data_IF_134455806233
#
_entry.id   IF_134455806233
#
_cell.length_a   1.000
_cell.length_b   1.000
_cell.length_c   1.000
_cell.angle_alpha   90.00
_cell.angle_beta   90.00
_cell.angle_gamma   90.00
#
_symmetry.space_group_name_H-M   'P 1'
#
loop_
_entity.id
_entity.type
_entity.pdbx_description
1 polymer ?
#
# COMPACT_ATOMS: atom_id res chain seq x y z
N UNK A 1 -60.21 29.74 -7.97
CA UNK A 1 -59.80 28.46 -7.91
C UNK A 1 -57.78 28.17 -8.16
N UNK A 2 -57.20 28.45 -6.84
CA UNK A 2 -55.60 28.43 -7.11
C UNK A 2 -55.21 26.91 -7.13
N UNK A 3 -54.96 26.10 -7.66
CA UNK A 3 -54.32 24.49 -8.17
C UNK A 3 -52.73 24.93 -7.34
N UNK A 4 -52.72 24.58 -6.35
CA UNK A 4 -51.04 24.15 -5.87
C UNK A 4 -51.04 22.80 -6.63
N UNK A 5 -49.40 23.33 -6.48
CA UNK A 5 -49.05 21.73 -7.58
C UNK A 5 -47.58 21.39 -6.53
N UNK A 6 -48.31 20.35 -5.72
CA UNK A 6 -47.04 19.69 -4.88
C UNK A 6 -46.20 18.96 -5.67
N UNK A 7 -45.08 19.32 -5.41
CA UNK A 7 -43.63 18.69 -5.82
C UNK A 7 -43.21 17.72 -4.67
N UNK A 8 -43.18 16.18 -5.54
CA UNK A 8 -43.14 15.09 -5.14
C UNK A 8 -41.58 14.76 -5.04
N UNK A 9 -40.75 15.51 -4.11
CA UNK A 9 -39.45 15.01 -3.93
C UNK A 9 -38.94 13.61 -4.00
N UNK A 10 -38.47 12.86 -4.92
CA UNK A 10 -37.89 11.60 -4.92
C UNK A 10 -36.48 11.79 -4.17
N UNK A 11 -36.28 11.66 -2.99
CA UNK A 11 -34.92 11.04 -2.63
C UNK A 11 -34.47 10.16 -3.09
N UNK A 12 -33.78 9.63 -4.07
CA UNK A 12 -33.40 8.56 -4.50
C UNK A 12 -31.92 8.02 -2.67
N UNK A 13 -32.32 7.12 -2.61
CA UNK A 13 -30.97 6.24 -1.83
C UNK A 13 -30.16 5.66 -3.05
N UNK A 14 -28.90 6.17 -3.13
CA UNK A 14 -27.84 6.20 -3.17
C UNK A 14 -27.44 4.91 -2.44
N UNK A 15 -27.36 3.44 -2.60
CA UNK A 15 -26.77 2.85 -2.14
C UNK A 15 -25.03 3.06 -1.52
N UNK A 16 -25.09 2.85 -0.44
CA UNK A 16 -23.47 3.16 0.02
C UNK A 16 -22.31 2.01 -0.71
N UNK A 17 -21.71 2.01 -1.55
CA UNK A 17 -20.74 1.22 -2.13
C UNK A 17 -20.22 0.68 -1.26
N UNK A 18 -20.57 -1.28 -0.86
CA UNK A 18 -19.83 -1.44 0.39
C UNK A 18 -18.60 -2.03 -0.18
N UNK A 19 -17.99 -1.37 1.12
CA UNK A 19 -16.45 -1.57 0.57
C UNK A 19 -16.20 -3.02 0.67
N UNK A 20 -15.36 -3.52 -0.13
CA UNK A 20 -15.59 -5.02 -0.44
C UNK A 20 -14.36 -5.19 0.82
N UNK A 21 -14.77 -6.51 1.48
CA UNK A 21 -14.65 -7.21 3.08
C UNK A 21 -13.50 -7.51 2.32
N UNK A 22 -12.07 -7.44 3.11
CA UNK A 22 -10.63 -7.83 2.76
C UNK A 22 -10.67 -9.00 3.24
N UNK A 23 -10.79 -10.39 2.52
CA UNK A 23 -10.67 -11.69 2.83
C UNK A 23 -9.07 -12.15 2.92
N UNK A 24 -8.52 -12.35 3.88
CA UNK A 24 -6.82 -12.64 3.87
C UNK A 24 -7.18 -14.17 3.38
N UNK A 25 -5.75 -14.36 2.48
CA UNK A 25 -6.07 -15.07 1.44
C UNK A 25 -4.91 -16.49 2.42
N UNK A 26 -5.46 -17.75 2.04
CA UNK A 26 -4.99 -18.85 3.04
C UNK A 26 -3.49 -18.65 3.08
N UNK A 27 -2.51 -18.91 4.34
CA UNK A 27 -1.07 -19.31 4.32
C UNK A 27 -0.53 -17.44 4.74
N UNK A 28 -1.56 -16.48 4.30
CA UNK A 28 -0.91 -15.57 4.70
C UNK A 28 -1.31 -14.88 5.72
N UNK A 29 -0.14 -13.82 6.50
CA UNK A 29 -0.14 -13.13 7.64
C UNK A 29 -0.70 -12.22 7.60
N UNK A 30 -1.40 -11.24 8.31
CA UNK A 30 -1.17 -10.11 7.87
C UNK A 30 -0.45 -8.98 8.92
N UNK A 31 -0.10 -8.08 8.51
CA UNK A 31 0.89 -6.97 9.32
C UNK A 31 0.51 -5.72 9.70
N UNK A 32 -0.66 -5.34 8.85
CA UNK A 32 -1.69 -4.16 9.71
C UNK A 32 -2.33 -4.76 10.10
N UNK A 33 -3.19 -3.86 11.06
CA UNK A 33 -4.23 -4.25 11.69
C UNK A 33 -5.28 -3.48 11.34
N UNK A 34 -5.16 -2.73 10.77
CA UNK A 34 -6.29 -1.56 10.37
C UNK A 34 -6.78 -0.52 11.30
N UNK A 35 -6.43 -0.44 12.49
CA UNK A 35 -6.67 0.20 13.65
C UNK A 35 -5.57 1.27 14.15
N UNK A 36 -4.47 0.81 14.35
CA UNK A 36 -3.23 1.67 15.21
C UNK A 36 -2.22 1.09 14.48
N UNK A 37 -0.92 1.60 14.75
CA UNK A 37 0.35 1.37 14.46
C UNK A 37 0.94 0.32 15.35
N UNK A 38 0.47 -0.81 16.14
CA UNK A 38 0.92 -2.01 16.72
C UNK A 38 1.50 -2.90 15.86
N UNK A 39 2.84 -3.16 15.51
CA UNK A 39 3.83 -4.13 15.23
C UNK A 39 4.50 -3.06 14.45
N UNK A 40 4.45 -1.87 14.17
CA UNK A 40 5.28 -1.05 13.89
C UNK A 40 5.98 -0.31 14.11
N UNK A 41 7.52 0.25 14.20
CA UNK A 41 8.80 0.16 14.64
C UNK A 41 8.94 1.42 13.93
N UNK A 42 10.08 2.20 14.53
CA UNK A 42 10.89 3.17 13.92
C UNK A 42 10.31 4.60 14.22
N UNK A 43 10.41 5.73 13.29
CA UNK A 43 9.90 7.18 13.77
C UNK A 43 8.18 7.52 13.36
N UNK A 44 7.37 6.61 14.33
CA UNK A 44 6.25 6.84 13.97
C UNK A 44 5.61 8.40 13.90
N UNK A 45 6.54 9.39 14.17
CA UNK A 45 5.59 10.75 14.04
C UNK A 45 5.33 11.07 12.76
N UNK A 46 4.09 11.31 12.43
CA UNK A 46 3.30 11.58 11.28
C UNK A 46 2.74 10.37 10.59
N UNK A 47 2.92 9.39 11.27
CA UNK A 47 2.49 8.08 10.87
C UNK A 47 0.78 7.74 11.73
N UNK A 48 -0.16 7.57 11.09
CA UNK A 48 -1.47 7.45 12.47
C UNK A 48 -1.91 6.23 11.15
N UNK A 49 -3.51 5.73 11.30
CA UNK A 49 -4.29 5.06 10.35
C UNK A 49 -5.37 5.91 10.42
N UNK A 50 -5.62 6.03 8.98
CA UNK A 50 -6.78 6.63 8.63
C UNK A 50 -7.91 5.69 8.01
N UNK A 51 -9.05 4.74 8.09
CA UNK A 51 -10.39 4.47 7.13
C UNK A 51 -9.69 3.13 6.99
N UNK A 52 -8.75 2.48 8.34
CA UNK A 52 -8.30 1.07 8.01
C UNK A 52 -7.20 1.05 7.15
N UNK A 53 -6.56 2.15 6.57
CA UNK A 53 -4.80 1.99 6.64
C UNK A 53 -3.62 3.25 6.90
N UNK A 54 -2.73 2.21 7.23
CA UNK A 54 -1.49 2.99 7.56
C UNK A 54 -0.87 4.38 6.82
N UNK A 55 -1.37 6.08 7.36
CA UNK A 55 -1.29 7.19 6.44
C UNK A 55 0.22 7.71 6.73
N UNK A 56 0.53 8.23 5.56
CA UNK A 56 1.70 8.86 5.94
C UNK A 56 1.22 10.34 5.99
N UNK A 57 1.52 11.43 6.58
CA UNK A 57 1.59 12.76 6.73
C UNK A 57 2.57 13.61 6.44
N UNK A 58 3.15 13.67 5.25
CA UNK A 58 4.62 13.75 5.09
C UNK A 58 4.87 15.06 5.79
N UNK A 59 4.35 16.05 5.79
CA UNK A 59 4.45 17.38 6.88
C UNK A 59 4.77 17.43 7.81
N UNK A 60 4.38 16.28 8.67
CA UNK A 60 4.62 15.77 9.93
C UNK A 60 5.68 14.74 10.38
N UNK A 61 6.02 13.66 9.25
CA UNK A 61 6.77 12.85 9.14
C UNK A 61 7.99 13.15 9.85
N UNK A 62 9.09 11.92 10.25
CA UNK A 62 10.23 12.32 11.01
C UNK A 62 11.18 11.53 10.42
N UNK A 63 10.34 9.93 9.61
CA UNK A 63 11.59 9.06 9.38
C UNK A 63 10.46 7.93 8.87
N UNK A 64 11.03 6.78 8.43
CA UNK A 64 10.71 5.63 7.79
C UNK A 64 9.86 4.73 9.31
N UNK A 65 9.01 4.04 8.85
CA UNK A 65 8.59 2.47 9.66
C UNK A 65 9.06 1.34 9.45
N UNK A 66 8.66 0.32 10.53
CA UNK A 66 9.29 -1.21 9.80
C UNK A 66 8.56 -2.05 10.44
N UNK A 67 8.08 -3.05 10.05
CA UNK A 67 7.14 -4.24 11.00
C UNK A 67 8.25 -4.34 11.93
N UNK A 68 7.70 -5.05 13.07
CA UNK A 68 8.35 -5.87 14.30
C UNK A 68 8.41 -6.59 13.82
N UNK A 69 7.99 -7.28 13.03
CA UNK A 69 8.09 -8.91 12.67
C UNK A 69 9.11 -8.96 11.35
N UNK A 70 10.18 -9.42 11.73
CA UNK A 70 11.35 -9.55 10.75
C UNK A 70 10.91 -10.99 9.58
N UNK A 71 10.90 -10.88 8.11
CA UNK A 71 10.79 -11.85 7.23
C UNK A 71 12.04 -12.10 6.77
N UNK A 72 12.72 -13.14 6.27
CA UNK A 72 13.58 -13.34 5.87
C UNK A 72 13.27 -14.50 4.47
N UNK A 73 14.64 -15.19 3.49
CA UNK A 73 14.52 -16.03 2.93
C UNK A 73 13.23 -16.13 1.87
N UNK A 74 12.51 -17.09 1.07
CA UNK A 74 11.75 -17.13 0.14
C UNK A 74 10.07 -17.05 0.92
N UNK A 75 10.21 -15.77 0.71
CA UNK A 75 8.24 -15.33 1.13
C UNK A 75 7.49 -14.69 -0.46
N UNK A 76 6.49 -14.51 -0.07
CA UNK A 76 5.75 -13.40 -1.18
C UNK A 76 5.20 -12.41 -0.44
N UNK A 77 5.03 -11.79 -0.50
CA UNK A 77 4.49 -10.06 0.36
C UNK A 77 3.68 -9.57 -0.44
N UNK A 78 2.72 -9.20 -0.24
CA UNK A 78 1.20 -8.19 -0.82
C UNK A 78 1.16 -6.74 -0.30
N UNK A 79 0.76 -6.00 -0.69
CA UNK A 79 0.26 -4.97 -0.08
C UNK A 79 -0.16 -4.15 -0.84
N UNK A 80 -1.77 -3.01 -0.36
CA UNK A 80 -1.89 -2.36 -1.60
C UNK A 80 -1.76 -0.49 -0.89
N UNK A 81 -1.11 0.07 -2.03
CA UNK A 81 -0.76 1.26 -1.60
C UNK A 81 -1.58 2.79 -2.21
N UNK A 82 -1.47 3.66 -1.62
CA UNK A 82 -2.46 4.46 -2.33
C UNK A 82 -1.75 6.24 -2.78
N UNK A 83 -1.02 6.94 -3.74
CA UNK A 83 -0.56 8.03 -3.68
C UNK A 83 -1.16 9.17 -3.64
N UNK A 84 -0.74 10.33 -2.80
CA UNK A 84 -1.34 11.57 -3.38
C UNK A 84 -0.85 11.95 -4.84
N UNK A 85 -1.25 12.74 -5.46
CA UNK A 85 -1.05 13.56 -6.32
C UNK A 85 0.42 14.07 -6.53
N UNK A 86 1.41 13.63 -7.33
CA UNK A 86 2.81 13.82 -7.29
C UNK A 86 3.64 13.19 -6.24
N UNK A 87 3.08 12.25 -5.41
CA UNK A 87 3.66 11.84 -4.07
C UNK A 87 4.98 10.88 -4.71
N UNK A 88 5.87 10.76 -3.48
CA UNK A 88 6.90 9.43 -3.62
C UNK A 88 6.96 9.13 -2.61
N UNK A 89 7.44 7.56 -2.42
CA UNK A 89 7.56 6.67 -1.69
C UNK A 89 8.19 5.06 -1.59
N UNK A 90 8.32 4.79 -0.59
CA UNK A 90 9.19 3.20 -1.04
C UNK A 90 8.94 2.12 0.29
N UNK A 91 8.93 1.02 -0.56
CA UNK A 91 8.89 0.06 -0.15
C UNK A 91 9.97 -0.92 0.24
N UNK A 92 10.50 -1.37 1.73
CA UNK A 92 11.48 -1.74 1.88
C UNK A 92 11.09 -3.15 1.90
N UNK A 93 11.90 -3.91 1.10
CA UNK A 93 11.94 -5.34 1.42
C UNK A 93 12.98 -6.11 1.32
N UNK A 94 13.49 -6.99 2.41
CA UNK A 94 14.73 -7.45 3.07
C UNK A 94 16.14 -6.22 2.59
N UNK A 95 15.68 -5.19 3.44
CA UNK A 95 16.60 -3.89 3.61
C UNK A 95 17.00 -3.27 1.90
N UNK A 96 16.07 -3.55 0.57
CA UNK A 96 16.02 -3.18 -0.48
C UNK A 96 14.75 -2.79 -1.06
N UNK A 97 15.09 -1.15 -1.33
CA UNK A 97 14.26 -0.22 -1.60
C UNK A 97 13.46 -0.75 -3.25
N UNK A 98 11.99 -0.84 -3.26
CA UNK A 98 11.42 -0.53 -4.42
C UNK A 98 10.48 0.90 -4.24
N UNK A 99 11.13 1.52 -5.28
CA UNK A 99 10.24 3.17 -5.39
C UNK A 99 8.26 2.93 -5.52
N UNK A 100 7.72 3.40 -5.48
CA UNK A 100 6.39 3.66 -4.91
C UNK A 100 5.97 5.03 -4.84
N UNK A 101 5.25 5.17 -6.12
CA UNK A 101 4.55 6.65 -6.50
C UNK A 101 3.39 6.91 -6.87
N UNK A 102 2.62 8.06 -7.42
CA UNK A 102 2.16 8.87 -8.44
C UNK A 102 3.06 8.33 -9.66
N UNK A 103 3.23 7.53 -10.16
CA UNK A 103 4.50 7.08 -11.84
C UNK A 103 3.84 8.16 -12.52
N UNK A 104 2.63 8.35 -12.76
CA UNK A 104 2.25 9.40 -14.15
C UNK A 104 2.75 10.73 -14.01
N UNK A 105 3.51 11.36 -12.28
CA UNK A 105 3.91 12.60 -13.09
C UNK A 105 4.71 12.59 -11.66
N UNK A 106 5.22 11.62 -10.75
CA UNK A 106 6.52 11.90 -9.97
C UNK A 106 7.42 10.68 -10.09
N UNK A 107 9.11 11.59 -10.43
CA UNK A 107 9.92 10.61 -11.01
C UNK A 107 10.12 9.90 -12.47
N UNK A 108 10.65 8.98 -12.42
CA UNK A 108 10.55 8.15 -13.23
C UNK A 108 9.38 7.11 -13.37
N UNK A 109 9.22 6.83 -15.29
CA UNK A 109 7.93 6.72 -15.23
C UNK A 109 8.15 5.85 -15.66
N UNK A 110 9.08 4.47 -15.25
CA UNK A 110 9.16 3.19 -15.69
C UNK A 110 7.89 1.87 -15.29
N UNK A 111 7.23 2.49 -14.51
CA UNK A 111 6.17 1.48 -14.01
C UNK A 111 4.96 2.26 -14.47
N UNK A 112 4.62 3.48 -14.90
CA UNK A 112 3.25 4.06 -14.97
C UNK A 112 2.20 3.35 -16.11
N UNK A 113 3.12 2.13 -16.90
CA UNK A 113 2.18 1.47 -17.36
C UNK A 113 0.93 0.45 -16.67
N UNK A 114 1.11 0.06 -15.51
CA UNK A 114 0.70 -0.78 -15.06
C UNK A 114 -0.05 0.03 -13.59
N UNK A 115 0.37 1.20 -13.17
CA UNK A 115 -0.21 2.22 -12.13
C UNK A 115 -2.05 2.36 -12.61
N UNK A 116 -2.50 2.67 -11.55
CA UNK A 116 -3.54 3.46 -11.27
C UNK A 116 -3.42 4.62 -10.85
N UNK A 117 -4.24 5.88 -11.49
CA UNK A 117 -3.76 6.87 -11.16
C UNK A 117 -3.96 7.41 -9.62
N UNK A 118 -2.85 8.59 -9.18
CA UNK A 118 -3.45 9.08 -8.00
C UNK A 118 -4.16 9.16 -7.36
N UNK A 119 -4.77 8.68 -5.76
CA UNK A 119 -6.07 8.76 -5.23
C UNK A 119 -6.86 7.31 -5.18
N UNK A 120 -6.16 6.30 -6.36
CA UNK A 120 -6.79 5.58 -6.43
C UNK A 120 -5.61 3.95 -5.62
N UNK A 121 -6.33 2.90 -5.30
CA UNK A 121 -5.67 1.79 -4.47
C UNK A 121 -4.66 1.18 -5.72
N UNK A 122 -3.68 0.98 -5.84
CA UNK A 122 -2.63 0.25 -6.53
C UNK A 122 -2.21 -1.55 -5.57
N UNK A 123 -2.07 -1.87 -6.32
CA UNK A 123 -1.46 -3.47 -5.33
C UNK A 123 -0.16 -3.87 -5.86
N UNK A 124 0.32 -3.97 -4.84
CA UNK A 124 2.29 -4.68 -5.49
C UNK A 124 1.93 -6.16 -4.61
N UNK A 125 2.78 -6.64 -5.11
CA UNK A 125 3.05 -8.19 -5.51
C UNK A 125 5.06 -8.70 -5.02
N UNK A 126 5.66 -8.78 -4.19
CA UNK A 126 6.75 -9.32 -4.28
C UNK A 126 6.74 -10.94 -3.87
N UNK A 127 7.29 -12.21 -5.01
CA UNK A 127 7.30 -13.18 -5.03
C UNK A 127 9.00 -13.48 -5.05
N UNK A 128 9.18 -13.38 -4.13
CA UNK A 128 11.11 -13.49 -3.50
C UNK A 128 10.91 -14.89 -3.95
N UNK A 129 12.49 -15.12 -4.30
CA UNK A 129 12.99 -16.93 -4.68
C UNK A 129 14.72 -16.53 -4.50
N UNK A 130 15.30 -17.14 -3.95
CA UNK A 130 16.38 -17.04 -3.53
C UNK A 130 17.77 -15.75 -3.50
N UNK A 131 16.56 -14.44 -3.49
CA UNK A 131 17.34 -13.15 -3.36
C UNK A 131 17.03 -12.94 -4.72
N UNK A 132 15.67 -12.92 -5.49
CA UNK A 132 15.68 -12.40 -6.32
C UNK A 132 14.12 -12.19 -5.95
N UNK A 133 13.00 -11.33 -7.09
CA UNK A 133 12.02 -11.02 -6.64
C UNK A 133 11.32 -11.25 -7.95
N UNK A 134 10.14 -11.65 -8.62
CA UNK A 134 9.57 -11.02 -9.30
C UNK A 134 8.59 -9.84 -9.25
N UNK A 135 8.44 -8.49 -9.08
CA UNK A 135 7.45 -7.96 -9.04
C UNK A 135 6.52 -7.63 -9.89
N UNK A 136 5.23 -7.31 -9.44
CA UNK A 136 3.91 -7.36 -9.90
C UNK A 136 3.38 -5.90 -9.48
N UNK A 137 2.79 -5.29 -10.42
CA UNK A 137 2.08 -4.21 -9.69
C UNK A 137 0.52 -4.06 -10.55
N UNK A 138 -0.39 -3.96 -9.42
CA UNK A 138 -1.70 -4.60 -10.47
C UNK A 138 -1.63 -5.79 -11.32
N UNK A 139 -0.96 -7.15 -10.96
CA UNK A 139 -0.75 -8.05 -11.75
C UNK A 139 -0.02 -8.07 -12.74
N UNK A 140 0.45 -6.98 -13.16
CA UNK A 140 1.61 -6.86 -14.49
C UNK A 140 2.82 -6.81 -13.95
N UNK A 141 3.89 -7.61 -14.59
CA UNK A 141 4.88 -7.73 -13.94
C UNK A 141 5.88 -6.49 -14.32
N UNK A 142 6.29 -6.00 -13.52
CA UNK A 142 7.41 -4.55 -13.49
C UNK A 142 8.86 -5.08 -13.55
N UNK A 143 9.21 -6.03 -12.62
CA UNK A 143 10.76 -6.56 -12.31
C UNK A 143 10.22 -8.04 -12.65
N UNK A 144 10.99 -9.04 -13.03
CA UNK A 144 11.40 -10.31 -13.81
C UNK A 144 12.09 -10.68 -12.90
N UNK A 145 13.35 -9.72 -12.09
CA UNK A 145 14.34 -10.18 -11.50
C UNK A 145 15.05 -9.57 -10.45
N UNK A 146 14.00 -8.54 -9.65
CA UNK A 146 14.97 -7.73 -8.84
C UNK A 146 15.80 -8.21 -7.75
N UNK A 147 16.95 -7.96 -7.61
CA UNK A 147 18.05 -8.30 -6.94
C UNK A 147 17.54 -8.06 -5.73
N UNK A 148 18.06 -9.01 -4.62
CA UNK A 148 17.91 -8.33 -3.21
C UNK A 148 18.55 -8.58 -2.76
N UNK A 149 19.36 -8.06 -1.94
CA UNK A 149 20.89 -7.67 -1.62
C UNK A 149 20.68 -8.81 -0.36
N UNK A 150 20.37 -9.07 0.18
CA UNK A 150 20.18 -9.96 1.37
C UNK A 150 19.10 -10.63 1.43
N UNK A 151 19.32 -11.92 2.07
CA UNK A 151 18.07 -12.68 2.29
C UNK A 151 17.56 -12.48 4.04
N UNK A 152 18.63 -11.60 4.73
CA UNK A 152 18.51 -11.30 6.16
C UNK A 152 17.19 -11.19 6.66
N UNK A 153 16.69 -11.95 7.67
CA UNK A 153 15.19 -11.05 7.71
C UNK A 153 15.02 -9.73 8.33
N UNK A 154 14.44 -9.36 7.93
CA UNK A 154 13.92 -7.93 7.91
C UNK A 154 12.67 -7.51 8.36
N UNK A 155 12.00 -6.26 8.71
CA UNK A 155 10.48 -5.65 8.77
C UNK A 155 10.53 -5.21 7.34
N UNK A 156 9.10 -4.86 7.35
CA UNK A 156 8.69 -4.42 5.73
C UNK A 156 9.13 -2.78 5.95
N UNK A 157 9.14 -2.52 5.48
CA UNK A 157 9.40 -0.40 5.44
C UNK A 157 8.36 -0.10 4.73
N UNK A 158 8.31 1.38 5.38
CA UNK A 158 7.33 2.53 4.33
C UNK A 158 8.27 3.80 4.72
N UNK A 159 8.51 3.93 4.00
CA UNK A 159 9.59 5.41 3.68
C UNK A 159 8.46 6.66 4.09
N UNK A 160 9.36 7.51 4.42
CA UNK A 160 9.13 8.98 4.19
C UNK A 160 10.10 9.26 3.66
N UNK A 161 9.18 10.45 2.31
CA UNK A 161 10.06 11.35 0.77
C UNK A 161 9.18 12.19 1.19
N UNK A 162 7.87 12.26 -0.34
CA UNK A 162 8.09 13.42 -0.71
C UNK A 162 5.89 13.23 -0.64
N UNK A 163 4.78 14.05 -0.34
CA UNK A 163 3.85 13.98 -0.60
C UNK A 163 3.28 12.79 0.16
N UNK A 164 1.68 13.15 0.61
CA UNK A 164 0.72 12.33 1.75
C UNK A 164 1.01 10.64 0.94
N UNK A 165 1.14 9.01 1.61
CA UNK A 165 0.53 8.42 1.21
C UNK A 165 -0.14 7.50 2.50
N UNK A 166 -1.01 6.46 1.47
CA UNK A 166 -1.81 5.27 2.19
C UNK A 166 -1.38 3.64 1.98
N UNK A 167 -1.17 3.23 3.22
CA UNK A 167 -0.52 2.13 2.81
C UNK A 167 -1.90 0.96 3.68
N UNK A 168 -2.22 -0.31 3.03
CA UNK A 168 -3.43 -1.30 4.02
C UNK A 168 -2.97 -2.68 3.08
N UNK A 169 -3.50 -3.71 3.72
CA UNK A 169 -4.00 -5.19 3.47
C UNK A 169 -2.08 -5.51 3.21
N UNK A 170 -1.00 -5.42 3.85
CA UNK A 170 0.11 -5.43 4.14
C UNK A 170 0.12 -7.19 4.59
N UNK A 171 0.84 -8.06 3.47
CA UNK A 171 0.37 -9.30 4.29
C UNK A 171 1.44 -10.32 3.52
N UNK A 172 1.88 -11.15 4.15
CA UNK A 172 3.22 -12.03 4.10
C UNK A 172 2.76 -13.64 4.11
N UNK A 173 3.44 -14.35 3.19
CA UNK A 173 3.68 -15.94 3.08
C UNK A 173 4.83 -16.14 3.10
N UNK A 174 5.39 -16.94 3.96
CA UNK A 174 6.42 -18.12 3.47
C UNK A 174 6.03 -18.95 2.87
N UNK A 175 7.52 -19.47 1.65
CA UNK A 175 7.42 -20.31 1.13
C UNK A 175 8.05 -21.50 1.40
N UNK A 176 7.09 -22.57 1.39
CA UNK A 176 7.84 -23.69 1.80
C UNK A 176 8.72 -24.45 0.72
#
# INVERSE_FOLDING_TARGET
MRRVLSLLVVLALIPAARADEFKLEEGFVRLDNGKDLAGWTGNLTGWSVKEGAIHLDVKMAKGNIYSETKHGGNVIIRLQFRAAPGADSGVFVHGNQLQVRDYPKAGPKQYAFAAKPAGEWNELEFDITNGTAEVKLNGQVIEKAWKIGSNAAQGIGLQKEAGDFDYRFIRIKEKK
#
